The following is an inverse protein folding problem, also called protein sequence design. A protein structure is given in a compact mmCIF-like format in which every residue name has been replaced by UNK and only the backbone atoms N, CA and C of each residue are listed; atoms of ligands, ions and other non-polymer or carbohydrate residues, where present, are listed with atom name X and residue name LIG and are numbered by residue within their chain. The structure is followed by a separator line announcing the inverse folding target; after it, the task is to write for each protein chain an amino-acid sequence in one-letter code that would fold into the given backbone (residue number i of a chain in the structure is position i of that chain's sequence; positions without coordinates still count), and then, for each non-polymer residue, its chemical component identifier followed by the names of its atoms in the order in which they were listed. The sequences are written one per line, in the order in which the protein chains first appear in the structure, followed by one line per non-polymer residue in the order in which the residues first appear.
data_IF_460639751392
#
_entry.id   IF_460639751392
#
_cell.length_a   1.000
_cell.length_b   1.000
_cell.length_c   1.000
_cell.angle_alpha   90.00
_cell.angle_beta   90.00
_cell.angle_gamma   90.00
#
_symmetry.space_group_name_H-M   'P 1'
#
loop_
_entity.id
_entity.type
_entity.pdbx_description
1 polymer ?
#
# COMPACT_ATOMS: atom_id res chain seq x y z
N UNK A 1 -21.77 79.30 -13.23
CA UNK A 1 -20.90 78.36 -11.82
C UNK A 1 -19.83 77.69 -12.46
N UNK A 2 -18.50 77.89 -12.83
CA UNK A 2 -17.90 76.62 -13.17
C UNK A 2 -16.62 77.44 -13.49
N UNK A 3 -15.66 77.30 -12.06
CA UNK A 3 -14.42 77.83 -12.32
C UNK A 3 -13.46 76.96 -11.42
N UNK A 4 -14.05 76.28 -10.65
CA UNK A 4 -13.06 75.66 -9.28
C UNK A 4 -11.85 74.49 -9.96
N UNK A 5 -12.10 74.30 -11.02
CA UNK A 5 -10.83 73.36 -11.43
C UNK A 5 -9.73 74.34 -12.79
N UNK A 6 -10.57 75.29 -13.18
CA UNK A 6 -9.57 76.28 -13.93
C UNK A 6 -8.05 76.51 -13.60
N UNK A 7 -7.51 76.30 -11.95
CA UNK A 7 -6.10 76.98 -11.97
C UNK A 7 -5.08 75.82 -11.36
N UNK A 8 -5.32 74.21 -11.81
CA UNK A 8 -4.45 73.62 -11.09
C UNK A 8 -3.26 73.52 -12.50
N UNK A 9 -2.20 73.80 -12.12
CA UNK A 9 -1.31 74.02 -12.68
C UNK A 9 -1.00 72.63 -13.83
N UNK A 10 -0.78 72.41 -14.72
CA UNK A 10 -0.81 71.42 -16.11
C UNK A 10 0.00 70.17 -15.28
N UNK A 11 1.12 70.37 -14.56
CA UNK A 11 1.61 69.27 -13.61
C UNK A 11 0.87 68.84 -12.92
N UNK A 12 0.22 69.32 -11.98
CA UNK A 12 -0.77 68.11 -11.53
C UNK A 12 -1.97 67.60 -12.23
N UNK A 13 -2.26 68.23 -13.25
CA UNK A 13 -2.99 67.42 -13.98
C UNK A 13 -2.79 66.11 -14.89
N UNK A 14 -1.68 66.18 -15.18
CA UNK A 14 -0.40 65.30 -15.73
C UNK A 14 -0.11 64.25 -14.70
N UNK A 15 0.07 64.64 -13.45
CA UNK A 15 0.18 63.59 -12.15
C UNK A 15 -0.78 62.91 -12.01
N UNK A 16 -2.13 63.33 -11.95
CA UNK A 16 -3.60 62.45 -11.61
C UNK A 16 -3.79 61.75 -13.05
N UNK A 17 -3.31 61.91 -14.14
CA UNK A 17 -3.42 61.20 -15.17
C UNK A 17 -2.20 59.58 -14.73
N UNK A 18 -1.21 59.86 -14.65
CA UNK A 18 -0.10 59.00 -14.40
C UNK A 18 -0.17 58.38 -12.67
N UNK A 19 -0.74 59.13 -12.10
CA UNK A 19 -1.38 58.17 -10.57
C UNK A 19 -2.24 57.56 -10.80
N UNK A 20 -3.02 57.10 -11.44
CA UNK A 20 -4.29 56.64 -11.66
C UNK A 20 -4.08 55.34 -12.68
N UNK A 21 -2.89 55.56 -13.58
CA UNK A 21 -2.73 54.41 -14.31
C UNK A 21 -1.57 53.55 -13.68
N UNK A 22 -0.45 53.85 -12.44
CA UNK A 22 0.00 53.43 -11.66
C UNK A 22 -0.88 52.84 -10.16
N UNK A 23 -2.37 53.49 -10.08
CA UNK A 23 -2.92 52.65 -9.53
C UNK A 23 -3.42 51.30 -10.02
N UNK A 24 -3.81 51.68 -11.18
CA UNK A 24 -4.30 50.55 -11.90
C UNK A 24 -3.76 49.48 -11.87
N UNK A 25 -2.31 49.77 -12.72
CA UNK A 25 -1.06 48.49 -12.39
C UNK A 25 -1.38 47.80 -11.33
N UNK A 26 -1.43 48.58 -10.05
CA UNK A 26 -0.80 47.90 -8.55
C UNK A 26 -2.00 46.78 -8.84
N UNK A 27 -3.25 47.53 -8.86
CA UNK A 27 -4.68 46.54 -8.80
C UNK A 27 -4.40 45.20 -9.93
N UNK A 28 -4.06 45.33 -10.61
CA UNK A 28 -3.57 44.14 -11.70
C UNK A 28 -2.58 43.47 -11.23
N UNK A 29 -1.69 43.50 -10.73
CA UNK A 29 -0.79 43.18 -10.24
C UNK A 29 -0.85 42.33 -9.16
N UNK A 30 -1.64 43.19 -8.03
CA UNK A 30 -2.18 42.22 -6.94
C UNK A 30 -3.01 40.94 -7.57
N UNK A 31 -4.08 40.77 -7.96
CA UNK A 31 -4.73 40.39 -8.64
C UNK A 31 -3.76 39.16 -9.34
N UNK A 32 -3.41 39.41 -10.09
CA UNK A 32 -2.19 38.53 -10.68
C UNK A 32 -1.64 37.77 -9.50
N UNK A 33 -0.99 38.55 -8.86
CA UNK A 33 -0.07 37.50 -7.59
C UNK A 33 -0.97 36.67 -6.90
N UNK A 34 -2.20 37.16 -5.97
CA UNK A 34 -3.25 36.53 -5.82
C UNK A 34 -3.80 35.10 -6.20
N UNK A 35 -3.94 35.05 -7.76
CA UNK A 35 -3.93 33.68 -8.34
C UNK A 35 -2.88 33.30 -8.49
N UNK A 36 -1.88 33.82 -8.53
CA UNK A 36 -0.27 32.65 -8.80
C UNK A 36 -0.37 31.81 -7.70
N UNK A 37 -0.36 32.49 -6.47
CA UNK A 37 -0.32 31.71 -5.39
C UNK A 37 -1.30 30.58 -5.33
N UNK A 38 -2.45 30.89 -5.25
CA UNK A 38 -3.54 29.82 -4.83
C UNK A 38 -3.21 28.42 -6.12
N UNK A 39 -2.34 28.16 -7.11
CA UNK A 39 -2.24 27.70 -8.20
C UNK A 39 -1.31 26.89 -7.80
N UNK A 40 0.41 27.60 -7.57
CA UNK A 40 1.82 26.95 -6.21
C UNK A 40 0.77 26.32 -5.51
N UNK A 41 0.30 26.63 -4.38
CA UNK A 41 -0.39 26.24 -3.41
C UNK A 41 -1.12 25.02 -3.47
N UNK A 42 -2.03 24.62 -4.78
CA UNK A 42 -2.52 23.14 -5.38
C UNK A 42 -1.57 22.46 -5.73
N UNK A 43 -0.75 22.79 -6.77
CA UNK A 43 0.43 21.85 -6.94
C UNK A 43 1.11 21.24 -5.95
N UNK A 44 1.46 21.95 -5.15
CA UNK A 44 2.18 21.66 -3.72
C UNK A 44 1.35 20.44 -3.09
N UNK A 45 0.03 20.60 -3.12
CA UNK A 45 -1.08 20.14 -2.24
C UNK A 45 -0.97 18.35 -2.85
N UNK A 46 -1.18 18.76 -4.47
CA UNK A 46 -1.03 17.22 -5.41
C UNK A 46 0.11 16.62 -5.49
N UNK A 47 0.93 17.72 -5.34
CA UNK A 47 3.36 16.86 -4.92
C UNK A 47 2.63 16.09 -3.88
N UNK A 48 1.91 16.24 -2.45
CA UNK A 48 2.11 15.46 -1.59
C UNK A 48 1.26 14.61 -1.59
N UNK A 49 0.44 14.24 -1.76
CA UNK A 49 -0.80 13.49 -2.16
C UNK A 49 0.19 12.07 -3.46
N UNK A 50 0.66 12.55 -4.39
CA UNK A 50 1.59 11.73 -5.06
C UNK A 50 2.54 10.88 -4.39
N UNK A 51 3.13 12.04 -3.30
CA UNK A 51 4.33 11.39 -2.06
C UNK A 51 3.16 10.23 -1.31
N UNK A 52 2.24 9.99 -0.93
CA UNK A 52 1.53 9.52 -0.56
C UNK A 52 1.03 8.36 -0.93
N UNK A 53 0.58 8.42 -2.67
CA UNK A 53 0.96 7.06 -3.42
C UNK A 53 2.36 6.45 -3.58
N UNK A 54 3.18 7.18 -3.81
CA UNK A 54 4.52 6.67 -3.56
C UNK A 54 4.83 5.93 -2.64
N UNK A 55 4.99 6.36 -1.46
CA UNK A 55 5.06 5.80 -0.16
C UNK A 55 3.97 4.28 -0.06
N UNK A 56 2.61 4.91 -0.35
CA UNK A 56 2.07 3.22 -0.40
C UNK A 56 2.28 1.97 -1.21
N UNK A 57 2.75 2.25 -2.59
CA UNK A 57 3.05 1.73 -3.79
C UNK A 57 4.47 0.88 -2.53
N UNK A 58 5.64 2.00 -2.15
CA UNK A 58 6.81 0.90 -1.26
C UNK A 58 6.21 0.33 -0.48
N UNK A 59 5.35 0.76 0.28
CA UNK A 59 4.91 -0.76 1.30
C UNK A 59 4.37 -1.91 0.57
N UNK A 60 3.48 -1.54 -0.45
CA UNK A 60 2.93 -2.49 -1.16
C UNK A 60 4.47 -3.81 -1.67
N UNK A 61 4.71 -3.01 -2.25
CA UNK A 61 6.15 -3.51 -2.67
C UNK A 61 7.16 -4.16 -1.41
N UNK A 62 7.00 -3.85 -0.39
CA UNK A 62 7.76 -4.64 0.86
C UNK A 62 6.76 -5.55 1.72
N UNK A 63 5.90 -5.17 1.49
CA UNK A 63 4.95 -6.55 1.81
C UNK A 63 4.70 -8.06 1.14
N UNK A 64 5.00 -7.41 -0.62
CA UNK A 64 5.02 -8.97 -1.35
C UNK A 64 6.23 -9.85 -1.27
N UNK A 65 7.68 -8.94 -1.24
CA UNK A 65 8.59 -9.51 -0.62
C UNK A 65 8.89 -10.15 0.82
N UNK A 66 7.85 -9.66 1.60
CA UNK A 66 7.78 -10.32 2.88
C UNK A 66 7.06 -11.78 2.77
N UNK A 67 6.29 -11.34 1.99
CA UNK A 67 5.18 -12.44 1.80
C UNK A 67 6.50 -13.77 1.25
N UNK A 68 7.41 -12.70 -0.10
CA UNK A 68 8.15 -13.80 -0.90
C UNK A 68 9.21 -14.67 0.05
N UNK A 69 9.34 -14.14 1.35
CA UNK A 69 10.61 -14.04 1.99
C UNK A 69 9.85 -15.51 3.44
N UNK A 70 8.72 -15.39 3.04
CA UNK A 70 8.35 -16.45 4.52
C UNK A 70 8.45 -15.58 5.93
N UNK A 71 8.06 -14.22 5.28
CA UNK A 71 8.15 -13.32 6.78
C UNK A 71 9.49 -13.42 7.07
N UNK A 72 10.61 -13.89 6.98
CA UNK A 72 11.77 -13.35 7.69
C UNK A 72 12.13 -12.17 8.22
N UNK A 73 12.91 -12.32 8.83
CA UNK A 73 13.41 -10.70 9.52
C UNK A 73 13.82 -9.58 9.01
N UNK A 74 14.42 -9.86 8.03
CA UNK A 74 15.39 -8.64 6.87
C UNK A 74 14.15 -8.18 6.02
N UNK A 75 12.67 -8.92 5.99
CA UNK A 75 11.83 -8.38 5.15
C UNK A 75 10.38 -8.09 6.40
N UNK A 76 10.73 -8.34 7.48
CA UNK A 76 9.57 -7.54 8.37
C UNK A 76 10.18 -6.61 8.65
N UNK A 77 11.65 -6.32 9.21
CA UNK A 77 11.93 -5.01 9.25
C UNK A 77 11.90 -3.66 8.12
N UNK A 78 11.99 -4.21 6.99
CA UNK A 78 11.65 -3.63 5.86
C UNK A 78 10.14 -3.59 5.57
N UNK A 79 9.42 -4.36 6.09
CA UNK A 79 7.87 -3.55 5.88
C UNK A 79 7.34 -3.03 7.02
N UNK A 80 8.06 -2.97 7.93
CA UNK A 80 7.70 -2.00 9.37
C UNK A 80 8.08 -0.76 8.69
N UNK A 81 9.76 -0.67 8.56
CA UNK A 81 9.81 0.97 7.91
C UNK A 81 9.26 1.51 6.31
N UNK A 82 8.46 0.72 5.80
CA UNK A 82 7.75 1.14 4.69
C UNK A 82 6.38 1.45 5.47
N UNK A 83 5.94 0.91 5.99
CA UNK A 83 4.53 1.02 7.23
C UNK A 83 4.58 2.21 7.69
N UNK A 84 6.14 2.27 8.41
CA UNK A 84 5.77 4.22 9.04
C UNK A 84 6.08 5.14 8.24
N UNK A 85 6.98 5.06 7.03
CA UNK A 85 6.89 6.09 6.24
C UNK A 85 5.66 6.52 5.47
N UNK A 86 4.79 5.62 5.23
CA UNK A 86 3.59 5.51 4.70
C UNK A 86 2.48 6.09 6.13
N UNK A 87 2.58 5.91 6.88
CA UNK A 87 1.59 6.41 8.05
C UNK A 87 2.07 7.67 8.39
N UNK A 88 3.22 8.15 8.73
CA UNK A 88 4.13 9.61 8.67
C UNK A 88 3.52 10.39 7.71
N UNK A 89 3.84 10.25 6.50
CA UNK A 89 3.08 10.83 5.03
C UNK A 89 1.73 10.73 5.33
N UNK A 90 0.39 10.12 5.82
CA UNK A 90 -0.93 10.44 6.26
C UNK A 90 -1.13 11.13 7.12
N UNK A 91 -0.30 10.87 8.28
CA UNK A 91 -0.53 11.88 9.25
C UNK A 91 -0.10 13.42 9.04
N UNK A 92 0.91 13.42 8.48
CA UNK A 92 1.49 15.02 7.88
C UNK A 92 0.54 15.67 7.17
N UNK A 93 -0.13 14.84 6.22
CA UNK A 93 -1.34 15.28 4.99
C UNK A 93 -2.49 15.85 5.94
N UNK A 94 -3.21 14.92 7.07
CA UNK A 94 -4.03 15.43 7.97
C UNK A 94 -3.94 16.28 8.53
N UNK A 95 -3.19 16.73 9.02
CA UNK A 95 -2.46 17.71 9.68
C UNK A 95 -2.32 19.37 8.64
N UNK A 96 -2.11 18.82 7.55
CA UNK A 96 -1.69 19.81 6.52
C UNK A 96 -2.96 20.30 5.61
N UNK A 97 -3.98 19.58 5.45
CA UNK A 97 -5.52 20.13 4.92
C UNK A 97 -6.00 20.03 5.83
N UNK A 98 -6.69 21.42 5.40
CA UNK A 98 -8.03 22.09 5.98
C UNK A 98 -9.14 21.92 5.54
N UNK A 99 -9.22 22.15 4.36
CA UNK A 99 -10.94 21.94 3.71
C UNK A 99 -11.21 20.55 4.62
N UNK A 100 -12.68 20.85 4.73
CA UNK A 100 -13.26 20.02 5.41
C UNK A 100 -13.51 18.79 4.79
N UNK A 101 -13.94 18.74 3.48
CA UNK A 101 -13.27 17.65 2.72
C UNK A 101 -12.41 16.64 2.18
N UNK A 102 -11.30 16.89 2.43
CA UNK A 102 -10.25 16.65 2.26
C UNK A 102 -9.94 15.86 3.67
N UNK A 103 -9.90 16.45 4.45
CA UNK A 103 -9.99 16.19 6.06
C UNK A 103 -11.02 14.27 6.25
N UNK A 104 -12.31 14.97 5.96
CA UNK A 104 -12.83 13.60 5.70
C UNK A 104 -12.59 12.45 5.02
N UNK A 105 -11.90 12.42 3.67
CA UNK A 105 -11.30 11.78 3.26
C UNK A 105 -10.02 11.09 4.13
N UNK A 106 -9.12 11.95 4.52
CA UNK A 106 -8.05 11.95 5.49
C UNK A 106 -8.10 10.88 6.31
N UNK A 107 -8.94 11.07 6.54
CA UNK A 107 -9.78 10.16 8.30
C UNK A 107 -10.23 8.92 7.77
N UNK A 108 -11.06 8.83 6.55
CA UNK A 108 -11.87 7.83 6.23
C UNK A 108 -10.58 6.37 5.66
N UNK A 109 -9.50 7.24 5.02
CA UNK A 109 -8.30 6.49 4.81
C UNK A 109 -7.58 6.51 5.89
N UNK A 110 -7.38 6.70 7.08
CA UNK A 110 -6.86 6.39 8.61
C UNK A 110 -7.10 4.89 9.23
N UNK A 111 -8.88 5.15 9.19
CA UNK A 111 -9.43 3.89 9.20
C UNK A 111 -9.03 2.49 8.79
N UNK A 112 -9.23 2.71 7.23
CA UNK A 112 -8.59 1.83 6.26
C UNK A 112 -7.10 1.74 6.54
N UNK A 113 -6.24 2.58 6.98
CA UNK A 113 -4.56 2.05 7.57
C UNK A 113 -4.62 1.23 8.93
N UNK A 114 -5.87 1.62 9.33
CA UNK A 114 -6.31 0.25 11.00
C UNK A 114 -6.63 -0.84 10.65
N UNK A 115 -7.76 -0.80 9.51
CA UNK A 115 -7.70 -2.52 9.11
C UNK A 115 -6.85 -2.55 8.58
N UNK A 116 -5.88 -2.08 7.62
CA UNK A 116 -4.67 -2.87 6.96
C UNK A 116 -3.30 -3.18 8.38
N UNK A 117 -3.20 -2.36 8.93
CA UNK A 117 -2.79 -2.78 10.54
C UNK A 117 -2.79 -4.16 11.24
N UNK A 118 -4.22 -4.05 11.66
CA UNK A 118 -4.72 -5.67 12.19
C UNK A 118 -4.17 -6.55 11.24
N UNK A 119 -4.95 -6.59 10.12
CA UNK A 119 -4.75 -7.14 8.34
C UNK A 119 -3.28 -7.82 8.81
N UNK A 120 -2.32 -6.42 8.47
CA UNK A 120 -0.93 -7.40 8.74
C UNK A 120 -0.35 -8.21 10.49
N UNK A 121 -1.00 -7.20 10.93
CA UNK A 121 -0.02 -8.41 12.28
C UNK A 121 -0.86 -9.67 12.39
N UNK A 122 -2.33 -10.17 11.95
CA UNK A 122 -2.48 -11.11 11.79
C UNK A 122 -1.16 -12.30 10.58
N UNK A 123 -1.35 -11.42 9.27
CA UNK A 123 -0.52 -12.25 8.52
C UNK A 123 1.08 -12.52 9.56
N UNK A 124 1.42 -11.60 10.03
CA UNK A 124 2.83 -11.96 10.67
C UNK A 124 2.82 -12.77 11.68
N UNK A 125 1.66 -12.60 12.51
CA UNK A 125 1.50 -14.13 13.64
C UNK A 125 1.38 -15.08 12.63
N UNK A 126 0.66 -15.27 11.69
CA UNK A 126 0.67 -16.86 10.84
C UNK A 126 1.71 -17.16 10.09
N UNK A 127 2.87 -16.53 9.81
CA UNK A 127 3.96 -16.24 9.32
C UNK A 127 4.67 -17.35 10.20
N UNK A 128 4.86 -16.25 11.69
CA UNK A 128 5.33 -17.16 12.71
C UNK A 128 4.67 -18.71 12.85
N UNK A 129 3.69 -18.59 13.20
CA UNK A 129 2.97 -20.20 12.85
C UNK A 129 3.38 -21.35 12.16
N UNK A 130 3.11 -20.48 10.59
CA UNK A 130 3.83 -21.73 9.74
C UNK A 130 4.91 -22.17 9.57
N UNK A 131 5.85 -20.98 10.51
CA UNK A 131 7.20 -21.51 10.55
C UNK A 131 7.58 -22.64 11.68
N UNK A 132 6.95 -21.88 12.37
CA UNK A 132 7.51 -23.12 13.88
C UNK A 132 6.21 -24.71 13.24
N UNK A 133 5.45 -24.54 12.58
CA UNK A 133 4.59 -25.57 12.36
C UNK A 133 5.43 -26.77 11.33
N UNK A 134 6.02 -25.53 10.23
CA UNK A 134 7.28 -26.59 9.37
C UNK A 134 8.05 -27.00 10.19
N UNK A 135 8.44 -26.16 11.54
CA UNK A 135 9.96 -26.59 11.90
C UNK A 135 9.74 -28.14 12.79
N UNK A 136 8.25 -28.30 13.29
CA UNK A 136 7.56 -29.04 14.30
C UNK A 136 7.53 -30.35 13.03
N UNK A 137 7.31 -30.45 11.67
CA UNK A 137 6.98 -31.42 10.40
C UNK A 137 8.37 -32.05 10.40
N UNK A 138 9.19 -31.12 9.40
CA UNK A 138 10.64 -31.56 10.08
C UNK A 138 10.96 -32.08 10.85
N UNK A 139 11.19 -32.09 12.06
CA UNK A 139 11.33 -32.52 13.28
C UNK A 139 11.25 -33.66 13.32
N UNK A 140 9.70 -34.40 13.06
CA UNK A 140 8.84 -35.36 13.25
C UNK A 140 9.23 -36.46 12.01
N UNK A 141 9.45 -35.60 10.70
CA UNK A 141 9.98 -36.32 9.90
C UNK A 141 11.80 -36.66 10.04
N UNK A 142 12.41 -36.05 10.72
CA UNK A 142 14.10 -36.72 10.92
C UNK A 142 13.32 -38.37 12.54
N UNK A 143 12.72 -38.03 13.11
CA UNK A 143 12.18 -38.97 14.17
C UNK A 143 11.53 -40.36 13.27
N UNK A 144 10.99 -40.03 12.32
CA UNK A 144 10.14 -40.89 11.30
C UNK A 144 11.72 -41.37 10.47
N UNK A 145 12.26 -40.81 10.06
CA UNK A 145 13.42 -41.62 9.35
C UNK A 145 14.48 -42.02 10.30
N UNK A 146 14.57 -41.70 11.15
CA UNK A 146 15.46 -42.49 12.07
C UNK A 146 15.07 -43.92 12.75
N UNK A 147 13.74 -43.82 12.78
CA UNK A 147 13.22 -45.19 13.52
C UNK A 147 13.11 -45.98 12.42
N UNK A 148 12.61 -45.51 11.19
CA UNK A 148 12.17 -46.69 10.22
C UNK A 148 13.77 -47.04 9.22
N UNK A 149 15.02 -46.03 9.45
CA UNK A 149 15.61 -46.80 9.46
C UNK A 149 16.43 -48.14 10.31
N UNK A 150 16.57 -47.64 11.49
CA UNK A 150 16.34 -48.67 12.72
C UNK A 150 16.01 -49.81 12.64
N UNK A 151 14.88 -50.10 12.29
CA UNK A 151 13.92 -51.07 12.15
C UNK A 151 14.51 -51.77 10.47
N UNK A 152 14.74 -50.83 9.92
CA UNK A 152 15.65 -51.81 8.32
C UNK A 152 16.85 -52.05 8.86
N UNK A 153 17.60 -51.72 9.67
CA UNK A 153 18.87 -52.20 9.87
C UNK A 153 18.79 -53.29 10.53
N UNK A 154 17.62 -53.44 11.66
CA UNK A 154 17.81 -54.86 12.70
C UNK A 154 17.64 -55.87 11.61
N UNK A 155 16.27 -55.54 10.47
CA UNK A 155 15.50 -57.07 9.43
C UNK A 155 17.08 -57.29 8.88
N UNK A 156 17.77 -56.26 8.36
CA UNK A 156 18.99 -56.54 7.27
C UNK A 156 19.94 -57.40 8.52
N UNK A 157 20.30 -57.13 9.26
CA UNK A 157 20.80 -58.20 10.45
C UNK A 157 20.41 -58.89 10.44
N UNK A 158 19.28 -60.06 10.23
CA UNK A 158 18.61 -61.02 10.12
C UNK A 158 19.72 -61.82 9.30
N UNK A 159 19.38 -63.24 10.08
CA UNK A 159 20.53 -64.72 8.67
C UNK A 159 19.46 -63.98 7.44
N UNK A 160 20.30 -64.94 6.63
CA UNK A 160 19.86 -65.03 5.23
C UNK A 160 18.94 -66.11 5.16
N UNK A 161 18.61 -66.81 6.07
CA UNK A 161 17.65 -68.37 5.81
C UNK A 161 16.28 -67.66 7.13
N UNK A 162 16.49 -66.27 7.54
CA UNK A 162 14.79 -65.87 8.52
C UNK A 162 13.88 -65.92 7.54
N UNK A 163 13.01 -67.02 8.14
CA UNK A 163 11.73 -66.80 7.16
C UNK A 163 11.01 -65.87 7.05
N UNK A 164 11.28 -65.14 8.37
CA UNK A 164 10.34 -63.69 8.25
C UNK A 164 10.79 -62.50 7.60
N UNK A 165 12.31 -62.48 7.29
CA UNK A 165 13.48 -61.35 6.53
C UNK A 165 12.28 -60.86 5.42
N UNK A 166 12.34 -61.38 4.76
CA UNK A 166 11.39 -60.96 3.47
C UNK A 166 10.36 -60.44 3.83
N UNK A 167 9.25 -60.37 4.62
CA UNK A 167 7.78 -60.10 4.49
C UNK A 167 7.67 -58.62 5.55
N UNK A 168 9.68 -58.70 6.61
CA UNK A 168 9.68 -57.55 7.42
C UNK A 168 10.30 -55.90 6.49
N UNK A 169 11.51 -56.96 5.11
CA UNK A 169 11.91 -56.22 4.65
C UNK A 169 10.55 -55.15 3.60
N UNK A 170 9.45 -56.04 3.08
CA UNK A 170 8.77 -55.79 2.63
C UNK A 170 7.85 -54.63 2.92
N UNK A 171 7.52 -54.97 4.11
CA UNK A 171 6.48 -53.81 5.25
C UNK A 171 7.64 -52.72 5.56
N UNK A 172 8.47 -52.75 6.15
CA UNK A 172 9.57 -51.52 5.82
C UNK A 172 9.88 -50.68 4.97
N UNK A 173 9.92 -51.40 3.82
CA UNK A 173 9.81 -51.05 2.64
C UNK A 173 8.72 -50.08 2.22
N UNK A 174 7.58 -50.55 2.23
CA UNK A 174 6.22 -49.67 2.11
C UNK A 174 5.77 -49.24 2.92
N UNK A 175 6.44 -49.06 4.34
CA UNK A 175 6.06 -47.84 5.43
C UNK A 175 6.83 -46.61 4.94
N UNK A 176 8.18 -46.67 4.30
CA UNK A 176 9.09 -45.38 4.44
C UNK A 176 8.62 -45.47 2.98
N UNK A 177 8.57 -45.94 1.80
CA UNK A 177 7.65 -45.11 0.41
C UNK A 177 6.48 -44.54 1.13
N UNK A 178 5.24 -44.73 1.20
CA UNK A 178 4.53 -43.75 2.23
C UNK A 178 4.68 -42.32 3.11
N UNK A 179 5.72 -42.68 4.03
CA UNK A 179 6.22 -41.35 4.55
C UNK A 179 6.71 -40.56 3.61
N UNK A 180 7.85 -41.25 2.99
CA UNK A 180 8.71 -40.30 1.73
C UNK A 180 7.62 -39.25 0.62
N UNK A 181 6.34 -40.35 0.53
CA UNK A 181 5.36 -39.58 -0.34
C UNK A 181 4.24 -38.42 0.68
N UNK A 182 3.95 -38.45 1.65
CA UNK A 182 3.58 -37.90 2.85
C UNK A 182 4.73 -36.42 2.19
N UNK A 183 5.65 -36.75 2.68
CA UNK A 183 6.95 -35.36 2.69
C UNK A 183 7.04 -34.63 1.43
N UNK A 184 6.52 -35.78 0.21
CA UNK A 184 6.76 -35.00 -1.10
C UNK A 184 5.44 -33.66 -0.96
N UNK A 185 4.15 -34.39 -0.54
CA UNK A 185 2.88 -33.59 -0.85
C UNK A 185 3.21 -32.57 0.27
N UNK A 186 3.37 -32.96 1.31
CA UNK A 186 3.48 -31.39 2.04
C UNK A 186 4.78 -30.43 1.49
N UNK A 187 5.81 -30.70 0.51
CA UNK A 187 6.75 -30.08 0.17
C UNK A 187 6.10 -29.53 -0.99
N UNK A 188 4.95 -30.13 -1.96
CA UNK A 188 3.96 -29.71 -2.77
C UNK A 188 2.95 -28.62 -2.05
N UNK A 189 2.75 -28.56 -1.12
CA UNK A 189 1.73 -28.14 -0.14
C UNK A 189 1.92 -26.64 0.51
N UNK A 190 3.45 -27.21 0.67
CA UNK A 190 4.06 -25.69 1.07
C UNK A 190 4.53 -24.47 -0.38
N UNK A 191 5.14 -25.44 -1.40
CA UNK A 191 5.30 -24.34 -2.55
C UNK A 191 3.90 -23.92 -3.05
N UNK A 192 2.85 -24.49 -2.65
CA UNK A 192 1.26 -23.65 -3.27
C UNK A 192 0.24 -24.67 -2.02
N UNK A 193 0.05 -23.80 -1.21
CA UNK A 193 -1.11 -24.10 -0.13
C UNK A 193 -2.67 -24.02 -0.91
N UNK A 194 -2.98 -24.90 -1.30
CA UNK A 194 -4.40 -25.45 -2.11
C UNK A 194 -5.21 -26.32 -1.66
N UNK A 195 -6.79 -26.15 -1.15
CA UNK A 195 -7.31 -27.41 -0.39
C UNK A 195 -6.84 -28.56 -1.31
N UNK A 196 -6.88 -29.08 -2.61
CA UNK A 196 -6.77 -30.41 -3.53
C UNK A 196 -5.33 -31.06 -2.84
N UNK A 197 -3.84 -30.19 -3.04
CA UNK A 197 -2.69 -30.44 -2.39
C UNK A 197 -2.74 -30.44 -0.94
N UNK A 198 -3.49 -30.16 -0.33
CA UNK A 198 -3.42 -30.23 1.46
C UNK A 198 -4.39 -32.08 1.28
N UNK A 199 -5.45 -32.12 1.01
CA UNK A 199 -6.37 -33.14 0.94
C UNK A 199 -5.32 -34.07 0.41
N UNK A 200 -4.85 -34.01 -0.64
CA UNK A 200 -4.16 -35.39 -1.20
C UNK A 200 -3.01 -35.97 0.29
N UNK A 201 -1.88 -34.68 0.73
CA UNK A 201 -0.89 -34.54 1.96
C UNK A 201 -1.54 -35.49 2.87
N UNK A 202 -2.92 -35.01 3.49
CA UNK A 202 -3.68 -35.78 4.80
C UNK A 202 -3.90 -37.23 4.36
N UNK A 203 -4.58 -37.50 3.34
CA UNK A 203 -4.89 -38.94 2.61
C UNK A 203 -3.69 -39.61 2.50
N UNK A 204 -2.64 -39.38 1.95
CA UNK A 204 -1.56 -40.00 2.23
C UNK A 204 -1.15 -40.06 3.44
N UNK A 205 -1.25 -39.55 4.79
CA UNK A 205 -1.10 -39.71 6.03
C UNK A 205 -1.93 -40.56 6.38
N UNK A 206 -2.68 -40.70 6.19
CA UNK A 206 -3.92 -41.86 6.39
C UNK A 206 -3.39 -43.19 5.81
N UNK A 207 -2.96 -43.14 4.33
CA UNK A 207 -1.99 -44.46 4.13
C UNK A 207 -0.97 -44.65 5.06
N UNK A 208 0.04 -43.87 4.98
CA UNK A 208 0.98 -44.27 6.25
C UNK A 208 0.86 -44.97 7.44
N UNK A 209 -0.03 -44.00 7.77
CA UNK A 209 -0.55 -44.72 9.38
C UNK A 209 -1.03 -46.08 8.82
N UNK A 210 -1.81 -46.25 7.98
CA UNK A 210 -2.39 -47.51 7.53
C UNK A 210 -1.58 -48.61 7.30
N UNK A 211 -0.62 -48.50 6.74
CA UNK A 211 0.61 -49.20 5.96
C UNK A 211 1.56 -49.55 7.58
N UNK A 212 1.47 -49.03 8.86
CA UNK A 212 1.67 -48.78 9.99
C UNK A 212 1.18 -50.07 10.29
N UNK A 213 -0.37 -49.68 10.64
CA UNK A 213 -1.33 -50.68 11.32
C UNK A 213 -0.89 -52.25 10.63
N UNK A 214 -0.80 -52.28 9.27
CA UNK A 214 -0.87 -53.04 8.29
C UNK A 214 0.14 -54.46 8.67
N UNK A 215 1.66 -53.92 8.84
CA UNK A 215 2.86 -54.23 8.84
C UNK A 215 3.31 -54.47 10.50
N UNK A 216 2.48 -53.71 11.37
CA UNK A 216 2.57 -54.25 12.67
C UNK A 216 3.12 -55.82 13.72
N UNK A 217 2.27 -56.29 13.33
CA UNK A 217 2.52 -57.94 13.39
C UNK A 217 3.84 -58.78 12.97
N UNK A 218 3.71 -58.05 11.68
CA UNK A 218 5.16 -58.77 10.86
C UNK A 218 6.16 -57.94 11.66
N UNK A 219 6.34 -56.96 11.91
CA UNK A 219 7.25 -55.90 12.46
C UNK A 219 7.61 -56.50 13.49
N UNK A 220 6.91 -57.01 14.78
CA UNK A 220 7.12 -57.38 16.03
C UNK A 220 8.60 -57.42 16.94
N UNK A 221 9.23 -57.91 16.27
CA UNK A 221 10.75 -57.62 16.69
C UNK A 221 11.23 -56.07 16.90
N UNK A 222 10.28 -54.98 16.47
CA UNK A 222 10.42 -53.66 16.20
C UNK A 222 9.26 -53.09 17.16
N UNK A 223 8.59 -53.84 18.23
CA UNK A 223 7.29 -53.26 18.78
C UNK A 223 7.74 -52.11 19.19
N UNK A 224 9.10 -51.58 20.21
CA UNK A 224 9.46 -49.88 20.38
C UNK A 224 9.45 -49.24 19.29
N UNK A 225 10.51 -49.25 18.66
CA UNK A 225 10.35 -48.82 17.21
C UNK A 225 9.05 -48.17 16.82
N UNK A 226 8.28 -49.19 17.00
CA UNK A 226 7.03 -48.92 15.79
C UNK A 226 6.06 -47.93 16.87
N UNK A 227 5.86 -48.03 18.11
CA UNK A 227 5.31 -47.74 19.32
C UNK A 227 5.64 -45.90 19.16
N UNK A 228 6.92 -45.51 18.98
CA UNK A 228 7.36 -44.18 18.75
C UNK A 228 6.97 -43.57 17.30
N UNK A 229 7.04 -44.37 15.97
CA UNK A 229 6.60 -44.42 14.75
C UNK A 229 5.08 -43.81 14.95
N UNK A 230 4.03 -44.75 15.89
CA UNK A 230 2.90 -43.89 15.84
C UNK A 230 2.67 -42.63 16.72
N UNK A 231 3.26 -42.67 17.28
CA UNK A 231 3.56 -41.21 18.43
C UNK A 231 3.58 -40.29 17.90
N UNK A 232 5.40 -40.28 17.07
CA UNK A 232 5.54 -39.49 16.27
C UNK A 232 4.70 -38.97 14.54
N UNK A 233 3.82 -39.84 14.04
CA UNK A 233 3.28 -39.34 13.15
C UNK A 233 1.82 -38.68 13.75
N UNK A 234 1.04 -39.20 15.01
CA UNK A 234 0.15 -38.41 15.33
C UNK A 234 0.70 -36.78 15.81
N UNK A 235 1.91 -36.21 16.21
CA UNK A 235 2.53 -35.27 16.18
C UNK A 235 2.70 -34.44 14.78
N UNK A 236 3.07 -35.44 14.20
CA UNK A 236 2.99 -35.08 12.60
C UNK A 236 1.78 -34.22 11.99
N UNK A 237 1.19 -35.57 12.05
CA UNK A 237 -0.27 -34.73 12.07
C UNK A 237 -1.42 -33.27 12.26
N UNK A 238 -0.40 -33.26 13.63
CA UNK A 238 -1.01 -31.78 14.01
C UNK A 238 -0.11 -30.72 13.51
N UNK A 239 0.80 -31.07 13.62
CA UNK A 239 1.96 -29.97 13.03
C UNK A 239 1.38 -29.62 11.32
N UNK A 240 1.16 -30.48 11.00
CA UNK A 240 0.30 -30.31 9.43
C UNK A 240 -0.70 -29.49 9.30
N UNK A 241 -1.73 -29.86 10.26
CA UNK A 241 -3.31 -29.25 10.76
C UNK A 241 -2.59 -27.58 10.81
N UNK A 242 -1.67 -27.65 12.26
CA UNK A 242 -1.52 -26.49 12.48
C UNK A 242 -0.90 -25.33 10.97
N UNK A 243 -0.14 -26.19 10.32
CA UNK A 243 0.30 -25.69 9.12
C UNK A 243 -0.40 -24.90 7.97
N UNK A 244 -1.89 -25.89 7.95
CA UNK A 244 -2.72 -25.58 7.26
C UNK A 244 -3.42 -24.52 7.59
N UNK A 245 -3.54 -24.19 9.21
CA UNK A 245 -4.55 -23.46 9.56
C UNK A 245 -4.11 -21.87 9.53
N UNK A 246 -2.56 -21.94 9.70
CA UNK A 246 -1.53 -21.15 10.20
C UNK A 246 -1.64 -20.34 7.91
N UNK A 247 -0.89 -21.56 7.10
CA UNK A 247 -1.66 -21.07 5.75
C UNK A 247 -2.92 -20.34 5.06
N UNK A 248 -4.13 -21.00 5.70
CA UNK A 248 -5.31 -20.17 5.28
C UNK A 248 -5.36 -18.99 6.41
N UNK A 249 -4.97 -18.71 7.46
CA UNK A 249 -4.97 -17.62 7.88
C UNK A 249 -4.16 -16.72 7.31
N UNK A 250 -3.33 -16.75 6.39
CA UNK A 250 -1.88 -15.89 5.94
C UNK A 250 -3.01 -15.52 4.28
N UNK A 251 -3.64 -16.47 3.85
CA UNK A 251 -4.25 -16.45 2.35
C UNK A 251 -5.60 -15.40 2.73
N UNK A 252 -6.31 -15.77 3.92
CA UNK A 252 -7.49 -14.50 4.34
C UNK A 252 -6.29 -13.13 4.50
N UNK A 253 -5.64 -12.86 5.69
CA UNK A 253 -5.05 -11.50 5.96
C UNK A 253 -4.30 -10.92 4.30
N UNK A 254 -4.01 -11.95 3.41
CA UNK A 254 -3.27 -11.50 2.11
C UNK A 254 -4.51 -10.53 1.59
N UNK A 255 -5.79 -11.31 1.34
CA UNK A 255 -7.58 -11.03 0.52
C UNK A 255 -7.82 -9.36 1.21
N UNK A 256 -7.81 -10.10 2.86
CA UNK A 256 -8.29 -8.73 3.47
C UNK A 256 -7.79 -7.37 3.26
N UNK A 257 -6.14 -7.28 3.04
CA UNK A 257 -5.03 -6.14 2.73
C UNK A 257 -5.59 -5.83 1.14
N UNK A 258 -5.61 -6.67 0.12
CA UNK A 258 -5.66 -6.04 -1.16
C UNK A 258 -6.77 -5.76 -1.16
N UNK A 259 -8.67 -5.78 -0.51
CA UNK A 259 -9.10 -5.21 -0.54
C UNK A 259 -9.14 -3.61 0.24
N UNK A 260 -8.88 -3.74 1.09
CA UNK A 260 -8.52 -2.10 2.23
C UNK A 260 -7.58 -1.56 1.03
N UNK A 261 -6.28 -2.05 0.82
CA UNK A 261 -5.80 -1.21 -0.32
C UNK A 261 -6.38 -0.68 -1.55
N UNK A 262 -7.39 -1.68 -1.82
CA UNK A 262 -8.53 -0.84 -3.13
C UNK A 262 -8.96 0.42 -2.53
N UNK A 263 -9.39 0.29 -1.76
CA UNK A 263 -10.38 1.16 -0.53
C UNK A 263 -9.07 2.62 -0.54
N UNK A 264 -7.95 2.15 0.32
CA UNK A 264 -7.21 3.52 0.20
C UNK A 264 -6.63 4.23 -1.22
N UNK A 265 -6.15 3.26 -2.41
CA UNK A 265 -5.73 3.80 -3.68
C UNK A 265 -7.26 4.79 -3.94
N UNK A 266 -8.47 4.49 -3.92
CA UNK A 266 -9.70 5.22 -4.53
C UNK A 266 -9.67 6.15 -3.93
N UNK A 267 -9.29 6.13 -2.43
CA UNK A 267 -9.23 8.19 -1.59
C UNK A 267 -8.45 8.74 -2.05
N UNK A 268 -7.08 8.26 -2.61
CA UNK A 268 -5.71 8.87 -3.03
C UNK A 268 -6.22 9.20 -4.20
N UNK A 269 -7.17 8.34 -5.10
CA UNK A 269 -7.33 9.12 -6.40
C UNK A 269 -8.54 10.32 -6.26
N UNK A 270 -9.66 9.86 -4.88
CA UNK A 270 -10.60 10.83 -5.21
C UNK A 270 -9.99 12.51 -4.56
N UNK A 271 -9.27 12.48 -3.26
CA UNK A 271 -8.08 13.33 -2.94
C UNK A 271 -7.40 13.95 -4.46
N UNK A 272 -6.65 13.41 -4.77
CA UNK A 272 -6.31 14.08 -6.41
C UNK A 272 -7.07 14.82 -7.56
N UNK A 273 -8.13 14.04 -7.58
CA UNK A 273 -9.17 14.45 -8.63
C UNK A 273 -9.52 15.89 -7.73
N UNK A 274 -10.19 15.96 -6.64
CA UNK A 274 -10.74 16.88 -5.99
C UNK A 274 -9.80 18.61 -5.85
N UNK A 275 -8.54 17.85 -5.95
CA UNK A 275 -6.87 19.08 -6.00
C UNK A 275 -7.02 19.68 -7.41
N UNK A 276 -7.76 18.70 -8.69
CA UNK A 276 -7.64 19.19 -9.98
C UNK A 276 -8.99 19.64 -10.24
N UNK A 277 -9.95 19.21 -9.97
CA UNK A 277 -11.43 20.19 -10.16
C UNK A 277 -11.34 21.74 -9.62
N UNK A 278 -10.61 21.70 -8.34
CA UNK A 278 -10.16 22.67 -7.67
C UNK A 278 -9.27 23.86 -8.59
N UNK A 279 -8.60 23.52 -9.32
CA UNK A 279 -7.69 24.19 -9.64
C UNK A 279 -8.35 24.48 -10.69
N UNK A 280 -8.85 23.91 -11.80
CA UNK A 280 -9.97 24.16 -12.52
C UNK A 280 -10.46 25.12 -12.36
N UNK A 281 -11.73 25.43 -11.60
CA UNK A 281 -12.17 26.11 -11.07
C UNK A 281 -11.62 27.94 -10.48
N UNK A 282 -10.54 27.77 -9.64
CA UNK A 282 -10.06 28.87 -9.37
C UNK A 282 -9.35 29.62 -10.72
N UNK A 283 -8.55 28.43 -11.54
CA UNK A 283 -7.71 29.13 -12.44
C UNK A 283 -9.14 29.99 -13.71
N UNK A 284 -10.26 29.59 -13.33
CA UNK A 284 -11.39 30.29 -14.30
C UNK A 284 -11.97 31.85 -13.93
N UNK A 285 -12.04 31.22 -12.49
CA UNK A 285 -12.03 32.25 -11.61
C UNK A 285 -11.09 33.89 -11.55
N UNK A 286 -9.94 33.21 -11.49
CA UNK A 286 -8.94 33.64 -11.83
C UNK A 286 -8.78 34.83 -12.61
N UNK A 287 -9.01 34.08 -13.91
CA UNK A 287 -8.76 34.84 -15.64
C UNK A 287 -10.32 35.77 -15.84
N UNK A 288 -11.09 35.13 -15.18
CA UNK A 288 -12.40 36.47 -15.31
C UNK A 288 -11.89 37.51 -14.53
N UNK A 289 -11.72 37.34 -12.82
CA UNK A 289 -11.19 38.71 -12.46
C UNK A 289 -9.70 39.52 -13.34
N UNK A 290 -9.10 38.62 -14.27
CA UNK A 290 -7.62 39.84 -14.90
C UNK A 290 -9.15 39.96 -15.86
N UNK A 291 -9.64 39.33 -16.88
CA UNK A 291 -10.17 40.12 -17.32
C UNK A 291 -11.07 41.20 -17.46
N UNK A 292 -11.88 40.97 -16.62
CA UNK A 292 -12.77 42.03 -15.74
C UNK A 292 -11.90 43.48 -15.45
N UNK A 293 -11.02 42.68 -14.47
CA UNK A 293 -10.32 44.04 -13.82
C UNK A 293 -9.02 44.82 -15.38
N UNK A 294 -9.15 43.89 -15.99
CA UNK A 294 -8.04 44.43 -17.25
C UNK A 294 -9.24 45.48 -18.36
N UNK A 295 -10.31 45.37 -18.09
CA UNK A 295 -11.44 45.92 -19.32
C UNK A 295 -11.67 46.76 -18.30
N UNK A 296 -11.88 46.98 -17.55
CA UNK A 296 -11.89 48.09 -16.16
C UNK A 296 -11.03 49.22 -16.02
N UNK A 297 -9.92 48.49 -15.94
CA UNK A 297 -8.60 48.99 -15.96
C UNK A 297 -8.13 49.96 -17.37
N UNK A 298 -8.84 49.60 -18.81
CA UNK A 298 -9.02 50.16 -19.88
C UNK A 298 -9.75 50.60 -20.29
N UNK A 299 -11.07 50.78 -19.65
CA UNK A 299 -11.80 52.00 -19.75
C UNK A 299 -11.74 53.04 -18.66
N UNK A 300 -11.47 53.31 -17.59
CA UNK A 300 -10.67 54.11 -17.00
C UNK A 300 -9.40 54.96 -17.48
N UNK A 301 -8.47 53.98 -17.65
CA UNK A 301 -7.36 54.72 -18.78
C UNK A 301 -7.85 55.35 -20.28
N UNK A 302 -8.96 55.02 -20.83
CA UNK A 302 -9.72 55.94 -22.27
C UNK A 302 -10.55 57.26 -21.63
N UNK A 303 -10.83 57.14 -20.41
CA UNK A 303 -12.09 57.90 -19.55
C UNK A 303 -10.76 59.26 -19.15
N UNK A 304 -10.17 58.75 -18.38
CA UNK A 304 -9.04 59.80 -17.84
C UNK A 304 -8.22 60.56 -19.13
N UNK A 305 -7.57 59.53 -20.08
CA UNK A 305 -6.74 59.94 -21.36
C UNK A 305 -7.89 61.01 -21.85
N UNK A 306 -9.35 60.84 -21.74
CA UNK A 306 -10.18 61.92 -22.51
C UNK A 306 -10.41 63.04 -21.62
N UNK A 307 -10.63 62.55 -20.56
CA UNK A 307 -10.39 63.74 -19.90
C UNK A 307 -9.32 64.80 -19.92
N UNK A 308 -8.42 64.71 -19.84
CA UNK A 308 -6.99 65.41 -20.07
C UNK A 308 -6.72 65.54 -21.38
N UNK A 309 -6.69 64.73 -22.26
CA UNK A 309 -7.00 65.70 -23.89
C UNK A 309 -8.00 67.02 -23.86
N UNK A 310 -9.29 66.44 -23.03
CA UNK A 310 -10.28 67.62 -23.12
C UNK A 310 -9.73 69.06 -22.44
N UNK A 311 -9.29 68.65 -21.05
CA UNK A 311 -8.47 69.82 -19.92
C UNK A 311 -7.60 70.49 -20.93
N UNK A 312 -6.12 69.59 -21.29
CA UNK A 312 -5.45 70.12 -21.84
C UNK A 312 -5.40 71.46 -23.04
N UNK A 313 -6.11 70.43 -23.98
CA UNK A 313 -5.82 70.71 -25.13
C UNK A 313 -6.81 72.15 -26.01
N UNK A 314 -8.01 72.12 -25.24
CA UNK A 314 -9.20 72.76 -25.45
C UNK A 314 -8.56 74.45 -25.03
N UNK A 315 -8.04 74.97 -24.02
CA UNK A 315 -7.38 76.39 -23.54
C UNK A 315 -5.86 76.22 -24.39
N UNK A 316 -5.27 75.47 -25.09
CA UNK A 316 -4.26 75.81 -25.84
C UNK A 316 -4.60 76.08 -27.29
N UNK A 317 -5.96 75.27 -27.99
CA UNK A 317 -6.37 75.82 -29.04
C UNK A 317 -6.76 77.35 -29.23
N UNK A 318 -6.79 77.81 -27.99
CA UNK A 318 -7.86 79.51 -27.83
C UNK A 318 -6.83 80.59 -27.79
N UNK A 319 -5.64 80.02 -27.48
CA UNK A 319 -4.08 80.75 -27.08
C UNK A 319 -3.58 80.90 -28.85
N UNK A 320 -3.57 80.34 -29.89
CA UNK A 320 -3.18 79.75 -30.75
C UNK A 320 -4.40 80.44 -31.95
N UNK A 321 -5.52 80.60 -31.88
CA UNK A 321 -6.58 82.08 -32.35
C UNK A 321 -6.09 83.18 -32.13
N UNK A 322 -5.29 83.29 -31.54
CA UNK A 322 -5.41 85.13 -30.77
C UNK A 322 -3.73 85.59 -31.40
N UNK A 323 -3.11 84.25 -32.16
CA UNK A 323 -1.98 85.59 -33.13
C UNK A 323 -2.63 85.37 -34.41
#
# INVERSE_FOLDING_TARGET
MNSWFGNIAINKKLGLGFGSVLILTLVLAWNGWGSLGSVIQRSGWMTEISALNDTLTGLRIARLQFMLANGDQVSTERLDDKLEIYLAQQSKLLGTFKNPINVEMLKEQSGFNDDYQRSLDKMRKAYVEANAAQGAVNAAAGVLEERTGAIYQRVIGLSDYDSSRFAQLQGIARIREELKQVRYLFSAYAAKPTAQNGDAMFAQLDAAQSALTQYERTLDGSAGDLNVIETTLEQYRAALLNFRTATDTIAVARQEMTDVQGEIVRISDALYQFQLDRLDIESGDARTRLIVSTVLALLLGILAAWVITRQITRPLDISQRVL
#
